data_IF_067686971623
#
_entry.id   IF_067686971623
#
_cell.length_a   1.000
_cell.length_b   1.000
_cell.length_c   1.000
_cell.angle_alpha   90.00
_cell.angle_beta   90.00
_cell.angle_gamma   90.00
#
_symmetry.space_group_name_H-M   'P 1'
#
loop_
_entity.id
_entity.type
_entity.pdbx_description
1 polymer ?
#
# COMPACT_ATOMS: atom_id res chain seq x y z
N UNK A 1 10.82 -5.91 0.53
CA UNK A 1 10.70 -7.25 1.48
C UNK A 1 8.85 -6.91 1.77
N UNK A 2 8.19 -6.45 0.44
CA UNK A 2 6.75 -6.70 0.86
C UNK A 2 5.97 -7.39 -0.30
N UNK A 3 6.36 -7.53 -1.32
CA UNK A 3 5.76 -7.56 -2.73
C UNK A 3 5.22 -9.09 -3.03
N UNK A 4 5.61 -10.20 -2.62
CA UNK A 4 4.48 -11.57 -2.56
C UNK A 4 3.44 -11.79 -1.63
N UNK A 5 3.92 -10.85 0.16
CA UNK A 5 1.94 -10.19 0.63
C UNK A 5 1.29 -9.51 -0.48
N UNK A 6 2.07 -8.85 -1.24
CA UNK A 6 0.86 -7.56 -1.67
C UNK A 6 0.26 -8.22 -3.07
N UNK A 7 0.97 -9.32 -3.61
CA UNK A 7 0.48 -10.09 -4.65
C UNK A 7 -0.63 -11.25 -4.00
N UNK A 8 0.11 -11.63 -3.28
CA UNK A 8 -1.20 -12.51 -2.32
C UNK A 8 -2.67 -12.22 -2.03
N UNK A 9 -2.66 -11.23 -1.49
CA UNK A 9 -3.79 -10.20 -0.95
C UNK A 9 -4.19 -9.87 -2.42
N UNK A 10 -3.47 -8.33 -3.53
CA UNK A 10 -4.04 -8.55 -4.51
C UNK A 10 -4.69 -9.23 -5.46
N UNK A 11 -4.11 -10.69 -5.65
CA UNK A 11 -4.84 -11.91 -6.27
C UNK A 11 -6.41 -12.12 -5.58
N UNK A 12 -6.42 -12.20 -4.55
CA UNK A 12 -7.17 -12.49 -3.50
C UNK A 12 -8.63 -11.45 -3.86
N UNK A 13 -8.18 -10.18 -4.51
CA UNK A 13 -9.16 -9.32 -4.89
C UNK A 13 -9.24 -8.04 -4.06
N UNK A 14 -7.93 -7.85 -2.85
CA UNK A 14 -8.27 -7.03 -1.91
C UNK A 14 -7.80 -5.98 -2.28
N UNK A 15 -8.23 -4.10 -1.78
CA UNK A 15 -7.23 -3.33 -2.09
C UNK A 15 -6.16 -3.55 -0.88
N UNK A 16 -5.15 -2.76 -1.49
CA UNK A 16 -3.75 -2.72 -0.97
C UNK A 16 -2.98 -1.71 -1.27
N UNK A 17 -2.61 -1.12 -0.11
CA UNK A 17 -2.24 0.53 0.21
C UNK A 17 -0.52 -0.22 0.19
N UNK A 18 0.10 -0.34 -0.34
CA UNK A 18 1.67 -0.27 -0.61
C UNK A 18 2.30 1.35 0.67
N UNK A 19 2.12 1.07 1.79
CA UNK A 19 2.84 1.91 2.10
C UNK A 19 4.67 1.65 2.21
N UNK A 20 5.64 3.02 1.88
CA UNK A 20 7.07 2.79 1.62
C UNK A 20 7.64 4.11 1.69
N UNK A 21 8.97 4.43 1.83
CA UNK A 21 9.32 5.67 2.24
C UNK A 21 9.40 6.13 1.04
N UNK A 22 9.67 5.87 0.25
CA UNK A 22 9.81 6.29 -1.09
C UNK A 22 8.65 5.61 -2.47
N UNK A 23 7.56 6.65 -2.49
CA UNK A 23 6.43 6.03 -3.25
C UNK A 23 6.67 5.58 -5.06
N UNK A 24 7.69 6.58 -5.27
CA UNK A 24 8.40 7.09 -6.84
C UNK A 24 8.92 5.70 -6.71
N UNK A 25 9.57 5.34 -6.51
CA UNK A 25 10.36 3.96 -6.30
C UNK A 25 9.89 2.52 -6.33
N UNK A 26 8.33 2.86 -5.51
CA UNK A 26 7.72 1.93 -5.70
C UNK A 26 6.67 2.09 -6.91
N UNK A 27 6.70 2.87 -7.81
CA UNK A 27 5.52 2.62 -8.48
C UNK A 27 5.45 1.65 -10.24
N UNK A 28 7.13 1.42 -10.08
CA UNK A 28 7.32 0.43 -11.25
C UNK A 28 6.39 -1.17 -10.63
N UNK A 29 7.24 -1.30 -9.18
CA UNK A 29 6.42 -2.79 -8.75
C UNK A 29 4.72 -2.43 -8.72
N UNK A 30 4.51 -1.92 -7.97
CA UNK A 30 3.11 -1.76 -8.14
C UNK A 30 2.37 -1.78 -9.59
N UNK A 31 2.83 -1.14 -10.30
CA UNK A 31 2.10 -1.46 -11.94
C UNK A 31 2.86 -2.76 -12.70
N UNK A 32 3.46 -3.63 -12.02
CA UNK A 32 4.28 -4.92 -11.88
C UNK A 32 2.71 -5.99 -11.24
N UNK A 33 2.40 -5.11 -9.80
CA UNK A 33 1.38 -6.54 -9.07
C UNK A 33 0.55 -5.94 -9.69
N UNK A 34 0.15 -5.01 -10.80
CA UNK A 34 -1.01 -4.78 -11.02
C UNK A 34 -1.80 -5.14 -12.19
N UNK A 35 -0.65 -5.52 -13.44
CA UNK A 35 -0.61 -6.77 -14.14
C UNK A 35 -0.47 -8.33 -14.13
N UNK A 36 0.27 -8.42 -13.18
CA UNK A 36 0.32 -9.90 -12.55
C UNK A 36 -0.72 -10.63 -11.63
N UNK A 37 -1.62 -9.62 -11.08
CA UNK A 37 -2.82 -9.93 -10.56
C UNK A 37 -3.66 -9.21 -11.02
N UNK A 38 -4.15 -8.85 -12.20
CA UNK A 38 -5.39 -8.11 -12.71
C UNK A 38 -6.27 -7.20 -11.46
N UNK A 39 -5.44 -6.72 -10.48
CA UNK A 39 -5.90 -6.27 -9.66
C UNK A 39 -5.85 -4.86 -9.92
N UNK A 40 -6.71 -3.69 -10.32
CA UNK A 40 -6.12 -1.74 -10.07
C UNK A 40 -6.28 -1.59 -8.69
N UNK A 41 -6.66 -2.02 -7.53
CA UNK A 41 -7.19 -1.56 -6.36
C UNK A 41 -5.56 -1.64 -5.76
N UNK A 42 -4.83 -1.01 -6.03
CA UNK A 42 -3.31 -1.16 -5.60
C UNK A 42 -2.54 0.01 -5.76
N UNK A 43 -2.79 0.85 -4.55
CA UNK A 43 -1.99 2.18 -4.64
C UNK A 43 -1.02 2.38 -3.75
N UNK A 44 -0.02 3.55 -3.38
CA UNK A 44 1.59 3.58 -2.68
C UNK A 44 1.02 4.46 -1.90
N UNK A 45 1.61 4.81 -0.79
CA UNK A 45 1.37 5.95 0.49
C UNK A 45 2.80 6.18 0.95
N UNK A 46 3.04 7.67 1.00
CA UNK A 46 4.86 7.34 2.09
C UNK A 46 4.55 7.00 3.34
N UNK A 47 5.25 6.24 4.19
CA UNK A 47 5.22 6.10 5.12
C UNK A 47 7.24 6.01 5.74
N UNK A 48 7.65 6.49 6.65
CA UNK A 48 8.61 6.48 7.50
C UNK A 48 8.43 5.74 8.27
N UNK A 49 8.79 4.76 8.62
CA UNK A 49 8.50 3.68 10.07
C UNK A 49 9.52 3.70 11.11
N UNK A 50 10.57 4.48 11.00
CA UNK A 50 11.71 5.37 11.96
C UNK A 50 10.95 6.78 12.48
N UNK A 51 10.46 6.96 12.26
CA UNK A 51 9.51 8.30 12.69
C UNK A 51 8.51 8.48 13.26
N UNK A 52 7.81 8.21 13.97
CA UNK A 52 6.64 8.04 14.91
C UNK A 52 5.56 9.12 14.56
N UNK A 53 6.39 10.53 13.98
CA UNK A 53 5.13 11.18 13.25
C UNK A 53 4.66 11.32 12.13
N UNK A 54 5.57 10.26 11.43
CA UNK A 54 5.10 10.26 9.85
C UNK A 54 4.45 8.94 10.53
N UNK A 55 4.54 8.03 11.29
CA UNK A 55 3.46 6.87 11.12
C UNK A 55 2.09 7.01 11.77
N UNK A 56 2.03 8.75 12.82
CA UNK A 56 0.73 9.05 13.14
C UNK A 56 -0.04 9.42 12.23
N UNK A 57 0.86 10.26 11.34
CA UNK A 57 0.12 11.17 10.30
C UNK A 57 -0.46 9.94 9.48
N UNK A 58 0.33 9.43 8.86
CA UNK A 58 -0.42 8.23 8.20
C UNK A 58 -1.75 7.37 8.46
N UNK A 59 -1.15 7.29 9.69
CA UNK A 59 -2.47 6.73 10.26
C UNK A 59 -4.36 7.61 10.11
N UNK A 60 -3.29 8.45 10.79
CA UNK A 60 -4.95 9.54 10.58
C UNK A 60 -5.33 10.26 9.28
N UNK A 61 -4.21 10.11 7.84
CA UNK A 61 -5.16 10.30 6.71
C UNK A 61 -5.52 9.22 6.46
N UNK A 62 -5.35 8.11 6.92
CA UNK A 62 -6.45 6.49 6.45
C UNK A 62 -7.64 6.67 7.61
N UNK A 63 -7.79 7.18 8.74
CA UNK A 63 -9.01 7.18 9.51
C UNK A 63 -9.89 8.63 8.70
N UNK A 64 -9.10 9.82 8.25
CA UNK A 64 -10.02 10.42 7.21
C UNK A 64 -10.72 10.03 5.75
N UNK A 65 -9.97 9.23 5.38
CA UNK A 65 -10.93 8.41 4.28
C UNK A 65 -12.22 7.49 4.89
N UNK A 66 -12.24 7.33 5.77
CA UNK A 66 -13.35 6.59 6.38
C UNK A 66 -13.54 4.91 5.69
N UNK A 67 -12.35 4.48 5.28
CA UNK A 67 -12.65 3.03 4.32
C UNK A 67 -12.01 1.76 4.88
N UNK A 68 -13.23 0.78 5.41
CA UNK A 68 -12.46 -0.06 6.62
C UNK A 68 -11.00 -1.13 6.14
N UNK A 69 -10.37 -0.87 7.51
CA UNK A 69 -9.10 -1.19 6.83
C UNK A 69 -8.86 -3.05 7.62
N UNK A 70 -8.78 -4.16 6.94
CA UNK A 70 -8.55 -5.69 6.73
C UNK A 70 -7.32 -5.89 6.89
N UNK A 71 -7.26 -7.08 7.60
CA UNK A 71 -6.18 -7.56 8.01
C UNK A 71 -6.32 -9.06 7.55
#
# INVERSE_FOLDING_TARGET
MGMEITRAVATAGYQVIMACRDPQAAEPKRQLLMRETGNPRIETAPIDLASLASVAAFAEHLLKRGEPLAL
#
